data_IF_842603835734
#
_entry.id   IF_842603835734
#
_cell.length_a   1.000
_cell.length_b   1.000
_cell.length_c   1.000
_cell.angle_alpha   90.00
_cell.angle_beta   90.00
_cell.angle_gamma   90.00
#
_symmetry.space_group_name_H-M   'P 1'
#
loop_
_entity.id
_entity.type
_entity.pdbx_description
1 polymer ?
#
# COMPACT_ATOMS: atom_id res chain seq x y z
N UNK A 1 -11.53 6.57 4.26
CA UNK A 1 -10.62 5.36 4.05
C UNK A 1 -10.85 4.04 4.91
N UNK A 2 -10.57 4.46 5.66
CA UNK A 2 -10.57 3.23 7.29
C UNK A 2 -11.57 2.85 7.56
N UNK A 3 -13.06 3.41 7.57
CA UNK A 3 -13.92 2.91 7.84
C UNK A 3 -14.61 1.94 6.53
N UNK A 4 -14.37 2.46 5.46
CA UNK A 4 -14.95 2.05 3.86
C UNK A 4 -14.50 0.72 3.73
N UNK A 5 -12.95 0.65 4.07
CA UNK A 5 -11.86 -0.76 4.30
C UNK A 5 -12.39 -2.09 5.33
N UNK A 6 -12.79 -1.45 6.95
CA UNK A 6 -13.65 -2.36 7.56
C UNK A 6 -14.99 -3.05 7.23
N UNK A 7 -15.36 -2.02 6.43
CA UNK A 7 -16.99 -2.56 5.51
C UNK A 7 -16.96 -2.98 4.90
N UNK A 8 -16.17 -3.31 3.42
CA UNK A 8 -15.70 -4.21 3.20
C UNK A 8 -15.40 -5.47 3.22
N UNK A 9 -14.49 -5.36 3.99
CA UNK A 9 -13.82 -6.77 4.62
C UNK A 9 -14.46 -7.13 6.04
N UNK A 10 -15.54 -6.95 6.27
CA UNK A 10 -15.64 -7.27 7.67
C UNK A 10 -15.15 -7.01 8.81
N UNK A 11 -13.92 -6.53 8.83
CA UNK A 11 -12.60 -6.36 9.90
C UNK A 11 -11.84 -7.43 9.18
N UNK A 12 -12.30 -8.29 8.46
CA UNK A 12 -11.02 -9.07 8.08
C UNK A 12 -9.89 -8.72 7.63
N UNK A 13 -8.39 -9.51 7.60
CA UNK A 13 -7.63 -8.85 6.89
C UNK A 13 -7.39 -9.67 5.37
N UNK A 14 -7.16 -8.78 4.57
CA UNK A 14 -6.98 -9.01 2.91
C UNK A 14 -5.58 -8.50 2.43
N UNK A 15 -4.81 -9.44 1.54
CA UNK A 15 -4.19 -8.62 0.49
C UNK A 15 -4.59 -7.26 -0.41
N UNK A 16 -3.80 -6.46 -0.29
CA UNK A 16 -3.98 -5.06 -0.38
C UNK A 16 -3.72 -4.73 -1.51
N UNK A 17 -4.11 -4.57 -2.69
CA UNK A 17 -3.59 -3.98 -3.72
C UNK A 17 -4.12 -2.48 -4.28
N UNK A 18 -2.38 -1.39 -3.80
CA UNK A 18 -3.10 -0.19 -4.34
C UNK A 18 -2.20 0.25 -5.52
N UNK A 19 -3.04 0.68 -6.50
CA UNK A 19 -2.87 1.29 -8.00
C UNK A 19 -3.36 2.11 -7.99
N UNK A 20 -2.90 3.25 -8.41
CA UNK A 20 -3.22 4.96 -8.64
C UNK A 20 -3.03 5.02 -10.12
N UNK A 21 -4.33 5.74 -10.51
CA UNK A 21 -4.54 6.36 -11.44
C UNK A 21 -4.21 8.10 -11.66
N UNK A 22 -3.78 8.54 -12.34
CA UNK A 22 -3.53 10.11 -12.40
C UNK A 22 -2.37 10.41 -11.11
N UNK A 23 -2.19 11.90 -10.89
CA UNK A 23 -1.28 12.74 -10.36
C UNK A 23 -1.62 12.17 -8.74
N UNK A 24 -0.67 11.51 -8.10
CA UNK A 24 -0.93 11.17 -6.72
C UNK A 24 0.01 12.31 -5.35
N UNK A 25 -0.29 13.07 -4.55
CA UNK A 25 0.64 14.15 -3.43
C UNK A 25 0.81 12.89 -2.70
N UNK A 26 1.91 12.94 -2.57
CA UNK A 26 2.43 12.60 -0.89
C UNK A 26 3.50 13.56 -0.12
N UNK A 27 2.32 13.95 0.85
CA UNK A 27 2.94 14.90 1.83
C UNK A 27 2.95 14.32 3.04
N UNK A 28 3.95 15.02 3.38
CA UNK A 28 4.73 14.65 4.87
C UNK A 28 3.11 14.16 5.63
N UNK A 29 2.67 15.05 6.02
CA UNK A 29 1.74 14.74 7.23
C UNK A 29 0.99 13.94 6.39
N UNK A 30 0.58 13.55 5.10
CA UNK A 30 -0.38 11.92 4.87
C UNK A 30 0.56 10.72 5.40
N UNK A 31 2.11 10.74 5.21
CA UNK A 31 2.84 9.79 5.16
C UNK A 31 3.10 9.31 7.13
N UNK A 32 3.00 10.54 7.95
CA UNK A 32 3.12 10.32 9.18
C UNK A 32 1.83 9.53 9.97
N UNK A 33 0.84 10.56 9.45
CA UNK A 33 -0.66 9.81 9.85
C UNK A 33 -0.79 8.46 8.83
N UNK A 34 -0.63 7.98 7.84
CA UNK A 34 -0.98 6.66 7.36
C UNK A 34 0.06 5.65 8.28
N UNK A 35 1.19 5.75 8.62
CA UNK A 35 2.49 4.83 9.33
C UNK A 35 1.42 4.84 10.92
N UNK A 36 0.82 5.80 11.76
CA UNK A 36 0.09 5.54 12.94
C UNK A 36 -0.93 4.87 13.15
N UNK A 37 -1.82 4.76 11.44
CA UNK A 37 -2.86 4.55 11.87
C UNK A 37 -2.63 2.65 10.96
N UNK A 38 -1.69 2.71 10.38
CA UNK A 38 -1.49 1.11 9.79
C UNK A 38 -1.87 0.35 10.31
N UNK A 39 -1.50 -0.36 11.73
CA UNK A 39 -2.16 -1.18 12.71
C UNK A 39 -3.42 -1.36 12.40
N UNK A 40 -4.58 -0.28 12.53
CA UNK A 40 -5.60 -0.65 11.99
C UNK A 40 -6.53 -0.86 11.12
N UNK A 41 -5.41 -0.80 9.75
CA UNK A 41 -6.12 -1.39 8.69
C UNK A 41 -6.36 -2.97 8.60
N UNK A 42 -7.29 -3.07 7.52
CA UNK A 42 -7.35 -4.86 7.50
C UNK A 42 -6.41 -5.17 6.16
N UNK A 43 -5.39 -4.71 6.78
CA UNK A 43 -4.48 -5.22 5.50
C UNK A 43 -3.26 -6.82 5.98
N UNK A 44 -3.27 -7.40 5.21
CA UNK A 44 -2.53 -8.50 5.55
C UNK A 44 -0.70 -8.38 4.70
N UNK A 45 -1.14 -7.80 3.34
CA UNK A 45 -0.16 -7.59 2.27
C UNK A 45 0.04 -6.39 2.28
N UNK A 46 0.37 -5.35 1.26
CA UNK A 46 0.47 -4.21 0.87
C UNK A 46 1.37 -3.98 -0.77
N UNK A 47 0.58 -4.53 -1.91
CA UNK A 47 1.56 -4.24 -2.84
C UNK A 47 0.91 -3.12 -3.46
N UNK A 48 2.00 -2.16 -3.60
CA UNK A 48 1.68 -0.57 -4.41
C UNK A 48 2.83 -0.88 -6.43
N UNK A 49 1.24 -0.73 -6.99
CA UNK A 49 1.78 -0.47 -8.56
C UNK A 49 1.91 1.11 -9.30
N UNK A 50 3.49 1.45 -9.58
CA UNK A 50 3.56 2.50 -10.10
C UNK A 50 4.03 2.34 -11.22
N UNK A 51 3.78 2.71 -12.72
CA UNK A 51 4.41 2.74 -13.82
C UNK A 51 5.22 3.62 -13.97
N UNK A 52 5.65 4.69 -13.30
CA UNK A 52 7.03 5.19 -13.52
C UNK A 52 7.69 4.93 -12.55
N UNK A 53 8.86 5.20 -12.83
CA UNK A 53 10.28 4.84 -12.25
C UNK A 53 10.44 6.00 -10.96
N UNK A 54 9.88 7.35 -11.43
CA UNK A 54 10.10 8.13 -10.48
C UNK A 54 9.13 7.60 -9.26
N UNK A 55 7.59 7.41 -9.54
CA UNK A 55 7.01 7.05 -8.61
C UNK A 55 7.16 5.56 -7.89
N UNK A 56 8.18 4.63 -8.30
CA UNK A 56 8.62 3.65 -7.77
C UNK A 56 9.35 4.04 -6.88
N UNK A 57 10.55 4.45 -7.09
CA UNK A 57 11.71 5.22 -6.24
C UNK A 57 11.48 6.10 -4.91
N UNK A 58 10.11 6.85 -5.30
CA UNK A 58 9.28 7.31 -3.97
C UNK A 58 8.69 6.30 -3.12
N UNK A 59 8.00 5.64 -4.15
CA UNK A 59 7.27 4.11 -3.17
C UNK A 59 8.29 3.48 -2.30
N UNK A 60 9.31 2.88 -3.03
CA UNK A 60 10.67 2.49 -2.59
C UNK A 60 10.68 2.91 -0.99
N UNK A 61 10.94 4.23 -1.41
CA UNK A 61 12.03 4.99 -0.15
C UNK A 61 10.93 4.67 0.69
N UNK A 62 9.89 5.18 1.00
CA UNK A 62 8.56 5.22 1.73
C UNK A 62 8.49 3.25 2.32
N UNK A 63 8.71 2.91 2.25
CA UNK A 63 8.70 1.51 2.44
C UNK A 63 9.33 1.56 3.13
N UNK A 64 11.31 1.25 3.11
CA UNK A 64 12.49 1.36 3.54
C UNK A 64 12.35 2.59 4.76
N UNK A 65 11.67 3.78 4.40
CA UNK A 65 12.22 4.89 5.75
C UNK A 65 10.84 4.98 6.75
N UNK A 66 9.67 4.75 6.54
CA UNK A 66 8.38 4.38 7.13
C UNK A 66 8.38 2.71 7.57
N UNK A 67 8.99 2.08 7.29
CA UNK A 67 8.82 0.51 7.30
C UNK A 67 7.42 0.07 7.84
N UNK A 68 6.58 0.02 6.85
CA UNK A 68 5.33 -0.89 7.15
C UNK A 68 5.45 -2.33 8.09
N UNK A 69 4.20 -2.11 8.99
CA UNK A 69 4.31 -3.40 10.00
C UNK A 69 3.90 -4.57 9.40
N UNK A 70 3.27 -4.61 8.06
CA UNK A 70 2.95 -5.95 7.08
C UNK A 70 3.91 -5.94 6.13
N UNK A 71 4.05 -6.53 5.31
CA UNK A 71 4.54 -6.92 3.75
C UNK A 71 4.58 -6.17 2.67
N UNK A 72 5.28 -5.25 2.89
CA UNK A 72 5.13 -4.02 1.77
C UNK A 72 6.07 -4.22 0.46
N UNK A 73 5.64 -4.20 -1.16
CA UNK A 73 6.56 -4.80 -1.95
C UNK A 73 5.88 -3.31 -2.96
N UNK A 74 6.72 -2.63 -4.09
CA UNK A 74 6.50 -1.74 -5.29
C UNK A 74 6.82 -2.81 -6.38
N UNK A 75 5.63 -2.62 -7.40
CA UNK A 75 6.19 -3.54 -8.74
C UNK A 75 5.40 -2.44 -9.78
N UNK A 76 5.91 -2.90 -11.08
CA UNK A 76 5.76 -2.40 -12.07
C UNK A 76 4.64 -2.23 -12.87
N UNK A 77 4.02 -3.86 -12.95
CA UNK A 77 2.54 -4.02 -13.17
C UNK A 77 1.35 -4.38 -12.18
N UNK A 78 0.59 -4.73 -12.25
CA UNK A 78 -0.95 -5.11 -11.81
C UNK A 78 -0.52 -6.57 -11.57
N UNK A 79 -0.09 -7.10 -13.00
CA UNK A 79 -0.09 -8.52 -12.93
C UNK A 79 1.00 -9.38 -11.55
N UNK A 80 2.08 -8.43 -11.69
CA UNK A 80 3.34 -8.67 -11.23
C UNK A 80 2.88 -8.63 -9.08
N UNK A 81 2.45 -7.54 -8.89
CA UNK A 81 1.52 -7.12 -7.82
C UNK A 81 0.34 -8.44 -7.13
N UNK A 82 -0.22 -8.57 -8.16
CA UNK A 82 -1.26 -9.50 -7.81
C UNK A 82 -0.50 -10.95 -8.01
N UNK A 83 0.53 -11.34 -8.34
CA UNK A 83 0.57 -13.23 -8.21
C UNK A 83 1.64 -13.00 -6.63
N UNK A 84 2.22 -11.55 -6.01
CA UNK A 84 3.14 -11.63 -5.04
C UNK A 84 1.84 -12.08 -3.94
N UNK A 85 0.88 -11.34 -4.01
CA UNK A 85 -0.46 -10.90 -3.44
C UNK A 85 -1.08 -12.00 -2.72
N UNK A 86 -1.22 -13.06 -4.08
CA UNK A 86 -1.81 -14.59 -3.87
C UNK A 86 -1.01 -15.31 -3.07
N UNK A 87 -0.01 -14.81 -2.64
CA UNK A 87 1.33 -15.77 -1.76
C UNK A 87 0.59 -15.81 -0.08
N UNK A 88 -0.45 -15.19 0.04
CA UNK A 88 -0.46 -14.53 1.30
C UNK A 88 -2.01 -15.24 1.73
#
# INVERSE_FOLDING_TARGET
>A
MHEVFLRITGGEKHPFLFESEGSLWYTREGREFASHIEHKQPFLAVAMVAESLAFRLIADFYGRFYKPKMPYKVFKTREEALDWLKTF
#
